data_IF_111559604684
#
_entry.id   IF_111559604684
#
_cell.length_a   1.000
_cell.length_b   1.000
_cell.length_c   1.000
_cell.angle_alpha   90.00
_cell.angle_beta   90.00
_cell.angle_gamma   90.00
#
_symmetry.space_group_name_H-M   'P 1'
#
loop_
_entity.id
_entity.type
_entity.pdbx_description
1 polymer ?
#
# COMPACT_ATOMS: atom_id res chain seq x y z
N UNK A 1 -16.65 9.28 -19.25
CA UNK A 1 -17.56 9.77 -17.76
C UNK A 1 -18.20 8.85 -17.30
N UNK A 2 -19.02 7.53 -17.97
CA UNK A 2 -20.20 7.40 -17.49
C UNK A 2 -20.00 6.56 -16.43
N UNK A 3 -18.69 5.81 -15.99
CA UNK A 3 -18.65 4.98 -14.89
C UNK A 3 -18.05 5.31 -13.80
N UNK A 4 -17.39 6.18 -13.34
CA UNK A 4 -17.11 7.28 -12.57
C UNK A 4 -18.05 7.33 -11.36
N UNK A 5 -19.05 7.27 -11.19
CA UNK A 5 -19.74 6.71 -9.62
C UNK A 5 -19.20 5.29 -9.27
N UNK A 6 -19.56 5.02 -10.60
CA UNK A 6 -19.49 2.76 -9.67
C UNK A 6 -17.43 2.70 -9.50
N UNK A 7 -17.07 3.05 -9.85
CA UNK A 7 -15.49 3.35 -9.21
C UNK A 7 -15.20 4.14 -8.48
N UNK A 8 -16.15 5.27 -8.04
CA UNK A 8 -16.00 5.82 -6.62
C UNK A 8 -16.60 5.05 -5.42
N UNK A 9 -17.56 4.17 -5.89
CA UNK A 9 -18.38 3.55 -4.66
C UNK A 9 -17.39 1.83 -4.09
N UNK A 10 -16.69 1.63 -5.35
CA UNK A 10 -15.77 1.08 -5.37
C UNK A 10 -14.25 1.31 -5.02
N UNK A 11 -14.09 2.38 -4.78
CA UNK A 11 -12.94 2.68 -4.16
C UNK A 11 -13.28 2.84 -2.31
N UNK A 12 -14.09 3.83 -2.22
CA UNK A 12 -14.98 3.59 -1.05
C UNK A 12 -14.93 1.91 -0.08
N UNK A 13 -15.63 1.75 -0.85
CA UNK A 13 -16.25 -0.02 -0.13
C UNK A 13 -15.01 -0.76 0.04
N UNK A 14 -13.46 -0.91 -0.91
CA UNK A 14 -12.87 -1.13 -0.93
C UNK A 14 -11.64 -0.81 0.65
N UNK A 15 -11.42 0.84 0.66
CA UNK A 15 -10.91 1.10 1.75
C UNK A 15 -11.63 0.84 3.24
N UNK A 16 -13.21 0.71 3.52
CA UNK A 16 -13.54 0.79 4.45
C UNK A 16 -13.52 -0.88 5.16
N UNK A 17 -13.88 -1.69 3.70
CA UNK A 17 -13.62 -3.51 4.33
C UNK A 17 -11.88 -3.65 4.14
N UNK A 18 -10.89 -2.74 3.94
CA UNK A 18 -9.31 -3.00 4.45
C UNK A 18 -9.82 -3.11 6.01
N UNK A 19 -9.92 -1.49 6.10
CA UNK A 19 -10.26 -1.24 7.48
C UNK A 19 -10.81 -1.76 8.70
N UNK A 20 -12.10 -2.24 7.94
CA UNK A 20 -13.15 -2.64 9.26
C UNK A 20 -13.26 -4.63 8.58
N UNK A 21 -13.15 -5.21 7.93
CA UNK A 21 -13.26 -6.53 7.35
C UNK A 21 -11.62 -7.34 7.30
N UNK A 22 -10.84 -7.39 8.06
CA UNK A 22 -9.17 -8.21 8.10
C UNK A 22 -9.12 -9.20 8.10
N UNK A 23 -10.65 -9.99 8.38
CA UNK A 23 -10.66 -11.41 8.04
C UNK A 23 -11.41 -11.93 6.64
N UNK A 24 -11.52 -11.04 5.50
CA UNK A 24 -12.11 -10.64 4.26
C UNK A 24 -13.85 -11.75 4.44
N UNK A 25 -14.73 -11.18 5.31
CA UNK A 25 -15.66 -12.03 5.50
C UNK A 25 -16.54 -11.38 4.59
N UNK A 26 -16.34 -10.11 4.16
CA UNK A 26 -17.43 -9.65 3.22
C UNK A 26 -18.69 -8.95 4.01
N UNK A 27 -18.51 -9.15 5.28
CA UNK A 27 -19.80 -8.19 6.29
C UNK A 27 -18.88 -7.41 7.50
N UNK A 28 -19.19 -6.16 7.38
CA UNK A 28 -19.27 -5.23 7.95
C UNK A 28 -20.21 -4.42 9.34
N UNK A 29 -20.09 -4.86 10.13
CA UNK A 29 -21.29 -4.74 11.40
C UNK A 29 -20.72 -3.05 11.39
N UNK A 30 -22.38 -2.49 11.24
CA UNK A 30 -22.51 -1.45 11.80
C UNK A 30 -21.93 -0.38 12.54
N UNK A 31 -21.94 -1.48 13.72
CA UNK A 31 -21.35 -0.67 14.84
C UNK A 31 -20.54 -0.02 14.91
N UNK A 32 -19.35 -1.14 14.03
CA UNK A 32 -17.84 -0.89 13.97
C UNK A 32 -17.52 0.28 12.96
N UNK A 33 -18.58 0.43 11.88
CA UNK A 33 -18.73 1.65 11.19
C UNK A 33 -18.98 2.87 11.88
N UNK A 34 -19.87 2.80 12.75
CA UNK A 34 -20.34 4.10 13.45
C UNK A 34 -19.17 4.03 14.48
N UNK A 35 -18.27 3.24 14.99
CA UNK A 35 -17.13 3.38 15.78
C UNK A 35 -16.08 4.09 15.62
N UNK A 36 -16.04 4.40 14.06
CA UNK A 36 -14.90 4.82 13.40
C UNK A 36 -15.63 6.09 12.70
N UNK A 37 -14.15 7.33 12.36
CA UNK A 37 -14.58 8.52 11.79
C UNK A 37 -14.83 8.19 10.18
N UNK A 38 -14.92 7.01 9.45
CA UNK A 38 -15.32 6.96 8.16
C UNK A 38 -16.00 7.32 7.73
N UNK A 39 -17.84 7.18 8.57
CA UNK A 39 -18.45 7.76 8.02
C UNK A 39 -18.62 9.02 8.04
N UNK A 40 -18.28 9.66 8.68
CA UNK A 40 -18.23 11.14 9.60
C UNK A 40 -17.24 11.97 8.14
N UNK A 41 -16.43 11.22 7.83
CA UNK A 41 -15.43 11.71 6.38
C UNK A 41 -15.70 11.90 5.46
N UNK A 42 -16.47 10.65 5.20
CA UNK A 42 -17.93 10.58 4.19
C UNK A 42 -18.48 11.37 3.86
N UNK A 43 -19.20 11.79 4.73
CA UNK A 43 -20.42 12.66 4.90
C UNK A 43 -19.59 14.39 4.83
N UNK A 44 -18.28 14.47 5.22
CA UNK A 44 -17.51 15.60 4.83
C UNK A 44 -17.47 15.61 3.68
N UNK A 45 -17.11 15.05 2.91
CA UNK A 45 -16.66 15.02 1.64
C UNK A 45 -17.81 15.07 0.70
N UNK A 46 -19.26 14.74 0.65
CA UNK A 46 -20.55 14.54 0.21
C UNK A 46 -21.10 16.02 0.79
N UNK A 47 -21.00 16.37 1.85
CA UNK A 47 -21.69 17.71 1.96
C UNK A 47 -20.85 18.37 1.16
N UNK A 48 -19.53 19.04 1.12
CA UNK A 48 -18.69 19.77 0.38
C UNK A 48 -18.72 19.43 -1.30
N UNK A 49 -19.27 18.80 -1.45
CA UNK A 49 -19.32 18.35 -3.05
C UNK A 49 -21.29 19.38 -3.26
N UNK A 50 -21.82 19.21 -2.62
CA UNK A 50 -23.29 20.24 -2.72
C UNK A 50 -23.16 21.31 -2.11
N UNK A 51 -22.00 22.11 -1.69
CA UNK A 51 -21.45 23.48 -1.21
C UNK A 51 -21.85 24.72 -2.67
N UNK A 52 -22.41 25.50 -2.76
CA UNK A 52 -21.92 26.01 -3.73
C UNK A 52 -20.98 27.33 -3.64
N UNK A 53 -20.42 27.55 -2.75
CA UNK A 53 -19.48 28.54 -2.21
C UNK A 53 -18.05 27.88 -1.56
N UNK A 54 -16.60 28.03 -2.62
CA UNK A 54 -15.58 27.45 -2.22
C UNK A 54 -14.66 27.42 -1.65
N UNK A 55 -15.00 28.59 -0.21
CA UNK A 55 -14.35 29.14 1.09
C UNK A 55 -13.56 28.17 2.17
N UNK A 56 -12.62 28.02 2.68
CA UNK A 56 -12.65 27.76 3.63
C UNK A 56 -12.07 26.37 4.26
N UNK A 57 -12.97 25.42 3.68
CA UNK A 57 -13.08 24.49 4.13
C UNK A 57 -12.43 23.24 3.86
N UNK A 58 -11.75 23.78 2.19
CA UNK A 58 -10.61 22.61 1.29
C UNK A 58 -9.52 22.16 1.94
N UNK A 59 -9.19 22.43 3.31
CA UNK A 59 -7.79 21.98 3.13
C UNK A 59 -8.07 20.68 4.27
N UNK A 60 -9.13 19.76 4.95
CA UNK A 60 -9.86 18.94 5.73
C UNK A 60 -10.11 17.86 4.55
N UNK A 61 -10.90 18.21 4.03
CA UNK A 61 -11.47 17.42 3.32
C UNK A 61 -10.56 16.77 2.17
N UNK A 62 -9.90 17.57 1.63
CA UNK A 62 -8.96 16.61 0.77
C UNK A 62 -7.80 16.15 0.96
N UNK A 63 -7.46 16.05 2.68
CA UNK A 63 -6.48 15.09 3.13
C UNK A 63 -7.40 13.48 4.11
N UNK A 64 -8.62 13.51 3.73
CA UNK A 64 -9.28 12.58 3.76
C UNK A 64 -9.18 11.68 2.83
N UNK A 65 -8.59 10.05 3.31
CA UNK A 65 -8.94 9.00 2.58
C UNK A 65 -9.54 8.75 1.45
N UNK A 66 -11.27 9.06 1.92
CA UNK A 66 -12.51 9.08 0.88
C UNK A 66 -11.99 10.63 -0.27
N UNK A 67 -11.42 11.47 -0.19
CA UNK A 67 -11.53 12.60 -1.24
C UNK A 67 -11.63 12.30 -2.38
N UNK A 68 -12.25 12.65 -3.42
CA UNK A 68 -12.64 12.97 -4.81
C UNK A 68 -10.85 13.02 -5.48
N UNK A 69 -10.03 13.34 -4.80
CA UNK A 69 -8.68 13.76 -5.41
C UNK A 69 -7.89 12.48 -5.37
N UNK A 70 -8.23 11.83 -4.21
CA UNK A 70 -7.37 10.39 -3.79
C UNK A 70 -7.72 9.66 -4.80
N UNK A 71 -9.08 9.41 -5.02
CA UNK A 71 -10.10 8.81 -5.69
C UNK A 71 -9.45 8.52 -7.32
N UNK A 72 -9.11 10.27 -8.25
CA UNK A 72 -8.91 10.31 -8.91
C UNK A 72 -7.17 9.68 -9.52
N UNK A 73 -6.41 9.85 -8.21
CA UNK A 73 -5.32 9.67 -8.68
C UNK A 73 -4.79 7.84 -8.32
N UNK A 74 -5.76 7.14 -7.54
CA UNK A 74 -5.95 5.66 -7.60
C UNK A 74 -6.08 5.31 -9.45
N UNK A 75 -7.25 5.96 -9.74
CA UNK A 75 -8.16 5.64 -10.58
C UNK A 75 -6.98 5.83 -12.15
N UNK A 76 -6.18 6.84 -12.14
CA UNK A 76 -5.45 7.22 -13.02
C UNK A 76 -4.25 6.44 -13.41
N UNK A 77 -4.00 6.35 -11.92
CA UNK A 77 -3.04 5.13 -11.93
C UNK A 77 -2.77 3.53 -12.33
N UNK A 78 -4.60 3.34 -12.35
CA UNK A 78 -4.66 1.98 -12.67
C UNK A 78 -5.02 2.24 -14.28
N UNK A 79 -5.32 3.00 -14.63
CA UNK A 79 -5.56 3.20 -16.20
C UNK A 79 -4.34 3.21 -16.79
N UNK A 80 -3.20 4.04 -15.97
CA UNK A 80 -1.93 4.10 -17.02
C UNK A 80 -1.49 2.80 -16.62
N UNK A 81 -1.46 1.87 -16.17
CA UNK A 81 -1.16 0.42 -15.67
C UNK A 81 -1.53 -0.36 -16.81
N UNK A 82 -3.53 -0.44 -17.23
CA UNK A 82 -4.27 -1.19 -18.10
C UNK A 82 -3.45 -0.54 -19.41
N UNK A 83 -2.86 -1.10 -19.97
CA UNK A 83 -2.34 -0.40 -21.38
C UNK A 83 -2.83 -1.06 -22.28
N UNK A 84 -3.80 -2.83 -22.24
CA UNK A 84 -4.08 -2.98 -23.37
C UNK A 84 -5.78 -2.56 -23.17
N UNK A 85 -6.05 -2.01 -21.80
CA UNK A 85 -7.62 -1.21 -21.73
C UNK A 85 -8.60 -2.85 -21.32
N UNK A 86 -8.19 -3.25 -21.00
CA UNK A 86 -8.91 -5.01 -20.74
C UNK A 86 -9.72 -4.84 -19.22
N UNK A 87 -9.50 -3.67 -18.79
CA UNK A 87 -9.74 -3.39 -17.68
C UNK A 87 -9.45 -4.09 -16.14
N UNK A 88 -8.55 -4.63 -16.44
CA UNK A 88 -7.58 -5.44 -14.82
C UNK A 88 -6.17 -4.78 -15.47
N UNK A 89 -5.58 -5.45 -14.28
CA UNK A 89 -3.80 -4.79 -14.60
C UNK A 89 -2.93 -5.98 -14.46
N UNK A 90 -2.31 -6.78 -15.27
CA UNK A 90 -1.23 -7.57 -15.25
C UNK A 90 -0.53 -7.27 -14.23
N UNK A 91 0.62 -8.41 -13.46
CA UNK A 91 1.65 -8.25 -12.93
C UNK A 91 2.66 -7.24 -13.80
N UNK A 92 2.95 -7.54 -14.82
CA UNK A 92 3.82 -7.42 -16.01
C UNK A 92 3.78 -5.93 -16.18
N UNK A 93 2.12 -5.03 -16.16
CA UNK A 93 1.89 -3.96 -16.26
C UNK A 93 1.78 -3.03 -15.17
N UNK A 94 1.51 -3.99 -13.74
CA UNK A 94 1.89 -2.85 -13.03
C UNK A 94 3.23 -3.08 -12.30
N UNK A 95 4.26 -3.53 -13.02
CA UNK A 95 5.63 -3.22 -12.46
C UNK A 95 6.43 -1.74 -12.74
N UNK A 96 5.24 -0.95 -13.83
CA UNK A 96 5.22 -0.17 -13.98
C UNK A 96 4.71 1.40 -12.91
N UNK A 97 4.08 0.69 -12.50
CA UNK A 97 3.07 1.93 -11.49
C UNK A 97 4.26 2.80 -10.34
N UNK A 98 3.93 3.81 -10.43
CA UNK A 98 4.94 5.06 -10.24
C UNK A 98 6.07 4.83 -10.83
N UNK A 99 6.37 4.80 -11.84
CA UNK A 99 7.44 4.81 -12.45
C UNK A 99 8.72 3.88 -12.15
N UNK A 100 7.81 2.55 -11.63
CA UNK A 100 8.74 1.41 -11.13
C UNK A 100 9.07 1.59 -9.80
N UNK A 101 8.71 2.66 -9.07
CA UNK A 101 8.64 2.27 -7.33
C UNK A 101 8.58 1.64 -6.85
N UNK A 102 8.16 0.61 -7.05
CA UNK A 102 7.62 -0.39 -6.07
C UNK A 102 8.01 -1.70 -6.71
N UNK A 103 8.69 -2.17 -5.69
CA UNK A 103 9.97 -3.60 -6.00
C UNK A 103 9.03 -5.12 -6.58
N UNK A 104 9.66 -5.21 -7.85
CA UNK A 104 9.49 -6.50 -8.26
C UNK A 104 8.99 -7.44 -7.50
N UNK A 105 9.34 -8.08 -6.45
CA UNK A 105 9.32 -8.98 -5.03
C UNK A 105 8.04 -8.43 -4.70
N UNK A 106 8.22 -7.32 -4.03
CA UNK A 106 6.75 -7.13 -2.96
C UNK A 106 5.73 -6.76 -4.37
N UNK A 107 5.78 -6.52 -5.31
CA UNK A 107 4.57 -6.50 -6.64
C UNK A 107 3.99 -7.98 -6.91
N UNK A 108 5.08 -9.26 -7.22
CA UNK A 108 4.76 -10.66 -7.04
C UNK A 108 4.23 -11.13 -5.81
N UNK A 109 4.18 -10.84 -4.94
CA UNK A 109 3.79 -10.99 -3.74
C UNK A 109 2.17 -10.33 -3.35
N UNK A 110 2.21 -9.06 -4.15
CA UNK A 110 0.71 -8.60 -4.45
C UNK A 110 -0.18 -9.41 -5.33
N UNK A 111 0.78 -9.79 -6.28
CA UNK A 111 -0.02 -10.94 -7.20
C UNK A 111 -0.60 -11.95 -6.89
N UNK A 112 0.45 -12.53 -5.96
CA UNK A 112 0.48 -14.06 -4.90
C UNK A 112 -0.99 -14.15 -4.06
N UNK A 113 -1.22 -12.46 -3.30
CA UNK A 113 -1.86 -12.74 -2.18
C UNK A 113 -3.43 -12.02 -2.47
N UNK A 114 -3.64 -11.31 -3.60
CA UNK A 114 -4.83 -11.06 -4.13
C UNK A 114 -5.68 -12.34 -4.98
N UNK A 115 -6.76 -11.81 -5.18
CA UNK A 115 -7.94 -12.50 -6.26
C UNK A 115 -7.53 -12.16 -7.24
N UNK A 116 -7.28 -13.12 -8.23
CA UNK A 116 -6.62 -12.55 -9.70
C UNK A 116 -7.51 -13.32 -10.51
N UNK A 117 -7.92 -12.44 -11.87
CA UNK A 117 -8.62 -13.15 -12.86
C UNK A 117 -8.32 -13.72 -14.00
N UNK A 118 -8.72 -14.40 -14.96
CA UNK A 118 -7.77 -14.89 -15.69
C UNK A 118 -7.75 -16.85 -15.64
N UNK A 119 -7.69 -16.48 -17.60
CA UNK A 119 -7.03 -18.37 -17.38
C UNK A 119 -5.72 -18.70 -16.50
N UNK A 120 -5.68 -19.92 -15.73
CA UNK A 120 -4.62 -20.66 -14.91
C UNK A 120 -3.12 -20.60 -15.80
N UNK A 121 -3.67 -21.19 -17.10
CA UNK A 121 -2.72 -21.17 -18.23
C UNK A 121 -1.64 -20.25 -18.70
N UNK A 122 -2.86 -18.67 -18.20
CA UNK A 122 -2.19 -17.29 -19.32
C UNK A 122 -1.91 -16.56 -18.03
N UNK A 123 -1.54 -15.33 -18.48
CA UNK A 123 -1.62 -14.19 -17.43
C UNK A 123 -2.40 -13.86 -16.67
N UNK A 124 -2.50 -14.18 -15.67
CA UNK A 124 -3.67 -13.56 -14.52
C UNK A 124 -3.41 -12.16 -13.84
N UNK A 125 -4.83 -11.81 -13.72
CA UNK A 125 -4.55 -9.91 -13.50
C UNK A 125 -5.11 -9.30 -12.27
N UNK A 126 -5.35 -8.40 -12.15
CA UNK A 126 -6.02 -8.01 -10.87
C UNK A 126 -6.97 -6.94 -11.41
N UNK A 127 -8.12 -6.94 -10.79
CA UNK A 127 -9.14 -5.89 -10.87
C UNK A 127 -8.89 -4.65 -10.60
N UNK A 128 -9.60 -3.40 -10.28
CA UNK A 128 -9.84 -2.86 -9.87
C UNK A 128 -9.92 -2.56 -8.00
N UNK A 129 -10.62 -3.75 -7.59
CA UNK A 129 -10.65 -3.74 -6.69
C UNK A 129 -9.15 -4.24 -5.70
N UNK A 130 -8.78 -4.73 -6.12
CA UNK A 130 -7.43 -5.59 -5.67
C UNK A 130 -6.56 -4.43 -5.65
N UNK A 131 -6.57 -3.81 -6.87
CA UNK A 131 -5.61 -2.51 -6.78
C UNK A 131 -5.99 -1.62 -6.34
N UNK A 132 -7.47 -1.11 -5.82
CA UNK A 132 -7.36 0.09 -4.27
C UNK A 132 -7.01 -0.40 -3.21
N UNK A 133 -7.30 -1.76 -2.85
CA UNK A 133 -6.65 -2.69 -2.10
C UNK A 133 -5.03 -2.29 -1.85
N UNK A 134 -4.40 -2.80 -2.61
CA UNK A 134 -2.81 -2.43 -2.82
C UNK A 134 -3.04 -0.90 -2.64
N UNK A 135 -3.31 -0.34 -3.52
CA UNK A 135 -2.85 1.61 -3.30
C UNK A 135 -3.20 2.19 -1.65
N UNK A 136 -4.51 0.97 -1.21
CA UNK A 136 -5.11 2.15 0.30
C UNK A 136 -4.16 1.50 1.41
N UNK A 137 -3.35 0.32 1.11
CA UNK A 137 -2.65 0.20 2.24
C UNK A 137 -1.38 0.28 2.42
N UNK A 138 -0.78 1.05 0.96
CA UNK A 138 0.34 1.57 0.65
C UNK A 138 0.26 2.62 1.29
N UNK A 139 -0.83 3.80 1.18
CA UNK A 139 -1.11 5.25 1.61
C UNK A 139 -1.75 5.38 3.18
N UNK A 140 -1.74 4.51 3.88
CA UNK A 140 -2.36 4.14 5.28
C UNK A 140 -1.56 2.72 5.79
N UNK A 141 -0.08 2.91 5.30
CA UNK A 141 0.94 1.98 6.02
C UNK A 141 0.80 1.88 7.51
N UNK A 142 0.90 3.09 7.89
CA UNK A 142 0.29 3.58 9.84
C UNK A 142 -0.16 2.85 10.17
N UNK A 143 -1.52 2.77 9.74
CA UNK A 143 -3.04 1.86 10.23
C UNK A 143 -2.58 0.90 10.54
N UNK A 144 -3.20 -0.01 11.29
CA UNK A 144 -2.87 -1.42 11.69
C UNK A 144 -3.56 -2.31 10.98
N UNK A 145 -4.73 -1.94 9.97
CA UNK A 145 -5.13 -2.60 9.42
C UNK A 145 -3.91 -2.87 7.69
N UNK A 146 -3.77 -2.08 7.72
CA UNK A 146 -3.08 -1.79 6.23
C UNK A 146 -1.43 -2.14 6.46
N UNK A 147 -0.98 -2.29 7.45
CA UNK A 147 0.38 -3.61 8.46
C UNK A 147 -0.21 -4.72 8.11
N UNK A 148 -1.18 -5.07 8.88
CA UNK A 148 -1.63 -7.32 8.61
C UNK A 148 -1.93 -6.94 7.28
N UNK A 149 -1.83 -6.43 6.08
CA UNK A 149 -2.18 -6.54 4.62
C UNK A 149 -1.10 -6.62 4.20
N UNK A 150 -0.10 -5.51 4.56
CA UNK A 150 1.36 -5.48 4.39
C UNK A 150 2.14 -6.92 4.56
N UNK A 151 2.02 -6.90 6.09
CA UNK A 151 2.81 -8.41 6.57
C UNK A 151 2.48 -9.68 5.91
N UNK A 152 1.39 -10.01 5.26
CA UNK A 152 1.13 -10.96 4.48
C UNK A 152 1.44 -11.13 3.09
N UNK A 153 1.94 -9.84 2.83
CA UNK A 153 2.46 -9.62 1.23
C UNK A 153 3.71 -10.20 1.47
N UNK A 154 4.08 -9.43 2.85
CA UNK A 154 5.98 -9.56 2.94
C UNK A 154 6.45 -11.13 3.81
N UNK A 155 5.22 -11.43 4.01
CA UNK A 155 5.32 -12.99 4.51
C UNK A 155 5.91 -13.77 3.70
N UNK A 156 6.76 -14.23 3.66
CA UNK A 156 7.06 -14.91 1.88
C UNK A 156 6.27 -16.60 2.14
N UNK A 157 7.04 -17.36 3.26
CA UNK A 157 6.54 -18.55 3.44
C UNK A 157 5.20 -18.47 4.00
N UNK A 158 4.21 -17.49 4.26
CA UNK A 158 2.86 -17.79 4.90
C UNK A 158 3.15 -17.96 6.37
N UNK A 159 3.78 -18.18 7.13
CA UNK A 159 4.06 -19.28 8.37
C UNK A 159 3.70 -17.90 9.25
N UNK A 160 3.32 -16.60 9.10
CA UNK A 160 2.92 -15.56 10.65
C UNK A 160 4.26 -14.70 10.92
N UNK A 161 5.57 -15.20 10.23
CA UNK A 161 6.36 -14.84 10.93
C UNK A 161 7.53 -14.08 10.16
N UNK A 162 7.86 -13.07 10.06
CA UNK A 162 9.14 -12.19 8.82
C UNK A 162 10.34 -12.31 9.78
N UNK A 163 11.33 -13.24 8.98
CA UNK A 163 12.33 -13.32 9.34
C UNK A 163 13.76 -12.79 8.37
N UNK A 164 14.68 -12.40 9.12
CA UNK A 164 15.86 -11.87 8.90
C UNK A 164 16.30 -12.14 7.04
N UNK A 165 15.99 -13.28 6.57
CA UNK A 165 16.42 -13.81 5.73
C UNK A 165 15.24 -13.57 4.28
N UNK A 166 13.96 -13.72 4.47
CA UNK A 166 12.82 -12.34 3.68
C UNK A 166 12.84 -11.60 3.93
N UNK A 167 13.51 -10.57 5.06
CA UNK A 167 13.55 -9.06 4.86
C UNK A 167 15.25 -8.73 4.21
N UNK A 168 15.47 -9.66 4.41
CA UNK A 168 16.94 -9.78 3.43
C UNK A 168 16.78 -9.68 1.81
N UNK A 169 15.90 -10.53 1.55
CA UNK A 169 15.62 -10.99 0.06
C UNK A 169 14.96 -9.23 -0.41
N UNK A 170 13.93 -9.05 0.86
CA UNK A 170 13.23 -7.59 0.48
C UNK A 170 13.73 -6.68 -0.06
N UNK A 171 15.09 -6.61 0.91
CA UNK A 171 15.84 -5.05 -0.04
C UNK A 171 17.08 -5.50 -0.88
N UNK A 172 17.12 -6.84 -1.11
CA UNK A 172 18.12 -7.35 -2.33
C UNK A 172 17.25 -6.65 -3.39
N UNK A 173 15.60 -6.82 -3.52
CA UNK A 173 15.19 -6.89 -4.61
C UNK A 173 14.88 -5.17 -5.09
N UNK A 174 14.53 -4.70 -3.63
CA UNK A 174 14.67 -2.95 -2.87
C UNK A 174 16.17 -2.76 -4.43
N UNK A 175 17.05 -2.53 -3.73
CA UNK A 175 18.69 -2.18 -3.94
C UNK A 175 18.53 -2.63 -5.51
N UNK A 176 18.07 -4.19 -6.06
CA UNK A 176 18.34 -4.29 -7.37
C UNK A 176 17.21 -3.22 -8.42
N UNK A 177 16.32 -2.76 -7.96
CA UNK A 177 15.47 -1.90 -8.71
C UNK A 177 15.82 -0.45 -8.48
N UNK A 178 16.21 -0.22 -7.23
CA UNK A 178 17.43 1.48 -7.25
C UNK A 178 18.11 0.90 -8.75
N UNK A 179 19.20 0.08 -8.72
CA UNK A 179 20.19 0.18 -9.67
C UNK A 179 19.73 0.11 -10.75
N UNK A 180 18.71 -0.23 -10.79
CA UNK A 180 18.11 -0.30 -12.33
C UNK A 180 17.45 1.29 -13.07
N UNK A 181 16.84 1.84 -11.66
CA UNK A 181 15.87 3.12 -12.15
C UNK A 181 16.98 4.04 -12.21
N UNK A 182 17.97 4.41 -11.38
CA UNK A 182 19.30 5.40 -10.77
C UNK A 182 20.08 5.16 -11.57
N UNK A 183 21.06 4.02 -12.00
CA UNK A 183 21.90 3.74 -12.54
C UNK A 183 23.20 3.50 -11.48
N UNK A 184 22.83 3.45 -10.16
CA UNK A 184 23.59 3.21 -8.94
C UNK A 184 23.48 2.70 -7.73
N UNK A 185 24.07 1.57 -7.02
CA UNK A 185 23.52 1.15 -5.49
C UNK A 185 24.71 0.49 -4.71
N UNK A 186 25.20 1.74 -3.75
CA UNK A 186 26.36 1.21 -3.35
C UNK A 186 26.06 0.62 -1.76
N UNK A 187 25.09 0.16 -1.38
CA UNK A 187 24.70 -0.43 -0.09
C UNK A 187 24.48 -2.22 -0.31
N UNK A 188 24.87 -2.27 1.23
CA UNK A 188 24.58 -3.38 1.81
C UNK A 188 23.33 -3.84 1.94
N UNK A 189 22.91 -5.04 1.45
CA UNK A 189 21.47 -5.72 1.78
C UNK A 189 21.45 -6.19 2.97
N UNK A 190 22.69 -6.52 3.87
CA UNK A 190 22.25 -7.04 5.32
C UNK A 190 22.41 -6.13 5.96
N UNK A 191 22.96 -4.54 6.03
CA UNK A 191 23.05 -3.55 6.77
C UNK A 191 21.50 -2.62 6.58
N UNK A 192 20.98 -2.94 5.35
CA UNK A 192 19.58 -2.49 5.55
C UNK A 192 18.24 -3.42 6.41
N UNK A 193 18.88 -4.66 5.98
CA UNK A 193 18.08 -5.84 6.57
C UNK A 193 17.87 -5.57 8.04
N UNK A 194 19.30 -5.32 8.74
CA UNK A 194 19.71 -5.13 10.06
C UNK A 194 18.94 -3.84 10.75
N UNK A 195 19.01 -2.76 9.89
CA UNK A 195 18.02 -1.61 9.94
C UNK A 195 16.71 -1.57 10.67
N UNK A 196 16.02 -2.71 9.39
CA UNK A 196 14.53 -2.84 9.34
C UNK A 196 14.20 -3.27 10.62
N UNK A 197 14.89 -4.63 11.23
CA UNK A 197 14.74 -5.78 12.83
C UNK A 197 14.59 -4.35 13.39
N UNK A 198 15.93 -3.19 13.49
CA UNK A 198 16.16 -2.98 14.74
C UNK A 198 14.91 -1.56 14.74
N UNK A 199 14.09 -1.25 13.71
CA UNK A 199 13.27 -0.80 13.41
C UNK A 199 12.11 -1.18 14.76
N UNK A 200 11.60 -2.21 14.10
CA UNK A 200 10.73 -3.13 14.40
C UNK A 200 10.83 -3.53 16.25
N UNK A 201 12.24 -3.71 16.48
CA UNK A 201 12.57 -3.80 17.96
C UNK A 201 11.89 -5.15 17.96
N UNK A 202 11.86 -6.78 17.35
CA UNK A 202 11.40 -7.63 18.13
C UNK A 202 11.79 -8.08 19.39
N UNK A 203 10.90 -8.99 20.12
CA UNK A 203 11.50 -9.80 21.38
C UNK A 203 12.49 -10.60 20.63
N UNK A 204 12.09 -11.79 19.51
CA UNK A 204 12.87 -12.91 19.05
C UNK A 204 13.54 -12.06 18.45
N UNK A 205 14.57 -12.20 18.02
CA UNK A 205 15.82 -11.41 17.03
C UNK A 205 15.79 -12.67 15.92
N UNK A 206 14.96 -13.72 15.65
CA UNK A 206 14.94 -14.64 14.41
C UNK A 206 13.69 -14.39 14.18
N UNK A 207 12.39 -13.84 14.57
CA UNK A 207 11.35 -13.54 14.17
C UNK A 207 10.28 -12.37 14.81
N UNK A 208 9.99 -11.73 13.12
CA UNK A 208 9.13 -10.41 13.64
C UNK A 208 7.51 -11.04 13.82
N UNK A 209 6.67 -10.53 14.58
CA UNK A 209 5.24 -10.69 14.35
C UNK A 209 4.03 -9.56 14.07
N UNK A 210 3.74 -10.17 13.02
CA UNK A 210 2.54 -8.45 12.85
C UNK A 210 2.16 -7.96 14.29
N UNK A 211 1.75 -8.26 15.74
CA UNK A 211 1.43 -7.71 16.54
C UNK A 211 2.75 -6.88 16.91
N UNK A 212 4.27 -7.35 16.52
CA UNK A 212 4.78 -6.26 17.33
C UNK A 212 5.31 -5.51 15.84
N UNK A 213 4.87 -5.45 14.75
CA UNK A 213 4.88 -4.50 13.61
C UNK A 213 3.98 -3.14 13.86
N UNK A 214 2.87 -3.93 14.52
CA UNK A 214 1.79 -3.04 14.95
C UNK A 214 1.92 -2.04 16.15
N UNK A 215 2.75 -2.69 16.94
CA UNK A 215 3.41 -2.01 18.17
C UNK A 215 4.66 -1.20 18.44
N UNK A 216 5.49 -0.97 16.83
CA UNK A 216 6.24 -0.52 16.40
C UNK A 216 6.02 1.06 16.13
N UNK A 217 6.75 2.08 16.44
CA UNK A 217 6.42 3.43 16.10
C UNK A 217 7.15 3.64 14.81
N UNK A 218 7.84 2.91 13.89
CA UNK A 218 9.14 2.71 13.02
C UNK A 218 8.17 2.10 11.93
N UNK A 219 6.76 1.11 11.92
CA UNK A 219 6.38 0.41 11.12
C UNK A 219 6.57 1.31 10.05
N UNK A 220 6.02 2.13 9.66
CA UNK A 220 5.86 3.08 8.29
C UNK A 220 7.02 3.17 7.77
N UNK A 221 7.87 3.19 8.20
CA UNK A 221 9.57 3.74 7.72
C UNK A 221 9.90 2.53 7.35
N UNK A 222 10.05 1.55 7.97
CA UNK A 222 10.81 -0.09 7.63
C UNK A 222 9.70 -0.64 6.59
N UNK A 223 8.33 -0.73 6.69
CA UNK A 223 7.53 -1.30 5.41
C UNK A 223 7.75 -0.58 4.50
N UNK A 224 8.28 0.90 4.47
CA UNK A 224 8.12 1.81 3.17
C UNK A 224 9.76 1.13 2.64
N UNK A 225 10.59 0.77 3.01
CA UNK A 225 12.04 0.50 2.53
C UNK A 225 11.69 -0.67 1.77
N UNK A 226 11.16 -1.72 2.73
CA UNK A 226 11.31 -3.04 2.15
C UNK A 226 9.78 -3.37 0.45
N UNK A 227 9.61 -2.11 0.81
CA UNK A 227 8.41 -1.94 -0.53
C UNK A 227 8.33 -0.58 -1.39
N UNK A 228 9.55 0.03 -1.55
CA UNK A 228 9.48 1.65 -2.19
C UNK A 228 11.13 1.64 -2.29
N UNK A 229 11.37 2.46 -3.33
CA UNK A 229 12.75 2.56 -3.29
C UNK A 229 12.74 3.81 -2.97
N UNK A 230 11.96 4.84 -3.30
CA UNK A 230 11.90 5.75 -2.50
C UNK A 230 11.46 6.46 -1.61
N UNK A 231 11.14 5.58 -0.40
CA UNK A 231 10.86 5.45 0.56
C UNK A 231 12.20 5.25 1.40
N UNK A 232 12.95 4.10 0.69
CA UNK A 232 14.59 4.20 1.01
C UNK A 232 15.37 5.13 1.05
N UNK A 233 15.31 5.97 -0.39
CA UNK A 233 16.29 7.14 -0.21
C UNK A 233 15.47 8.27 0.36
N UNK A 234 14.28 8.49 1.10
CA UNK A 234 13.97 9.20 1.88
C UNK A 234 14.69 9.10 3.42
N UNK A 235 14.33 7.94 3.73
CA UNK A 235 14.92 7.46 4.65
C UNK A 235 16.25 7.86 4.86
N UNK A 236 17.38 7.13 3.85
CA UNK A 236 18.82 7.91 3.75
C UNK A 236 19.26 8.88 4.47
N UNK A 237 18.50 9.99 3.36
CA UNK A 237 18.35 11.10 3.16
C UNK A 237 18.52 12.01 4.83
N UNK A 238 17.42 11.53 5.40
CA UNK A 238 16.78 12.18 6.60
C UNK A 238 17.57 12.89 7.04
N UNK A 239 19.03 12.59 7.78
CA UNK A 239 20.05 13.52 8.17
C UNK A 239 20.72 14.27 7.60
N UNK A 240 20.58 14.82 6.25
CA UNK A 240 20.78 16.18 5.99
C UNK A 240 19.28 17.14 5.67
N UNK A 241 18.76 16.05 5.56
CA UNK A 241 17.36 17.36 5.10
C UNK A 241 17.13 17.51 7.03
N UNK A 242 17.24 17.29 7.86
CA UNK A 242 17.54 17.74 8.76
C UNK A 242 17.94 19.02 9.07
N UNK A 243 19.27 18.83 8.46
CA UNK A 243 20.29 19.67 8.94
C UNK A 243 20.14 21.25 8.11
N UNK A 244 19.46 21.14 7.51
CA UNK A 244 18.69 22.26 6.04
C UNK A 244 17.91 23.31 6.57
#
# INVERSE_FOLDING_TARGET
>A
MKDSPYYYAVFIERYVFLHLDPQRTGKVPIADLTSTRLLDDLFDVVFEQNRESKEQLWDVSQLSWCSINNFWRALEQFRRCDRDWSGMVSLEECQYLKDGAYTPLFLERVFATQMLYGDPQKVQEMDFRGFVELDAAIHTRKESASIKWLFRVLDLRDDGVLDRNEIKMMTESMLKNLATLEGWSNFNPDDIADEVIDMIHPQDPNGITVDEVIASRMADTAFGILIDYHAFLKYENREEEAAT
#
